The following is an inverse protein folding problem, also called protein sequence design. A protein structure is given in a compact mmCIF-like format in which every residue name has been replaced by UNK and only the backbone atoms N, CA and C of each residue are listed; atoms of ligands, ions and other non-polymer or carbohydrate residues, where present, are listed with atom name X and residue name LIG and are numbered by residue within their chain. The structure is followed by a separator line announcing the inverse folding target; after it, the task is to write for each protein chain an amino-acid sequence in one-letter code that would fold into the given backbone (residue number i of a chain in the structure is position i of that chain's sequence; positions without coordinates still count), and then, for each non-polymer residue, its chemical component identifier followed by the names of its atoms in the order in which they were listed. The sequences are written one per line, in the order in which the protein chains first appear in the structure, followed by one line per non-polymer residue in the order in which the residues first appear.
data_IF_282888399690
#
_entry.id   IF_282888399690
#
_cell.length_a   1.000
_cell.length_b   1.000
_cell.length_c   1.000
_cell.angle_alpha   90.00
_cell.angle_beta   90.00
_cell.angle_gamma   90.00
#
_symmetry.space_group_name_H-M   'P 1'
#
loop_
_entity.id
_entity.type
_entity.pdbx_description
1 polymer ?
#
# COMPACT_ATOMS: atom_id res chain seq x y z
N UNK A 1 -41.82 -51.75 -77.15
CA UNK A 1 -42.78 -50.65 -76.67
C UNK A 1 -42.42 -50.23 -74.89
N UNK A 2 -42.79 -49.03 -74.59
CA UNK A 2 -42.54 -47.81 -74.74
C UNK A 2 -42.05 -47.12 -73.61
N UNK A 3 -40.87 -45.77 -73.93
CA UNK A 3 -40.70 -44.96 -72.66
C UNK A 3 -40.82 -45.36 -71.24
N UNK A 4 -39.60 -44.31 -70.34
CA UNK A 4 -39.84 -43.09 -70.68
C UNK A 4 -38.34 -42.48 -70.18
N UNK A 5 -37.82 -41.62 -70.24
CA UNK A 5 -36.42 -40.91 -70.39
C UNK A 5 -36.76 -39.41 -69.04
N UNK A 6 -36.34 -39.24 -68.27
CA UNK A 6 -35.98 -37.88 -67.91
C UNK A 6 -35.13 -38.14 -66.11
N UNK A 7 -34.02 -37.59 -66.12
CA UNK A 7 -33.67 -35.85 -65.57
C UNK A 7 -33.97 -36.13 -63.87
N UNK A 8 -33.00 -36.02 -63.16
CA UNK A 8 -32.18 -34.60 -63.03
C UNK A 8 -31.49 -34.50 -61.71
N UNK A 9 -30.66 -33.96 -62.03
CA UNK A 9 -29.40 -33.76 -60.64
C UNK A 9 -29.92 -33.67 -59.17
N UNK A 10 -29.25 -33.90 -58.18
CA UNK A 10 -28.96 -32.82 -57.15
C UNK A 10 -27.78 -33.31 -56.40
N UNK A 11 -26.64 -32.43 -56.57
CA UNK A 11 -25.08 -32.14 -56.27
C UNK A 11 -25.60 -31.61 -54.47
N UNK A 12 -24.71 -32.93 -53.86
CA UNK A 12 -24.29 -32.44 -52.00
C UNK A 12 -23.08 -32.16 -52.07
N UNK A 13 -22.72 -31.01 -51.51
CA UNK A 13 -21.60 -30.04 -51.80
C UNK A 13 -20.68 -30.79 -50.00
N UNK A 14 -19.65 -31.02 -50.58
CA UNK A 14 -18.99 -30.71 -49.54
C UNK A 14 -19.46 -30.44 -48.00
N UNK A 15 -18.72 -31.70 -47.23
CA UNK A 15 -17.88 -30.78 -45.98
C UNK A 15 -16.41 -31.37 -45.77
N UNK A 16 -15.38 -30.48 -46.68
CA UNK A 16 -14.16 -30.62 -46.21
C UNK A 16 -13.72 -30.58 -44.41
N UNK A 17 -13.87 -31.68 -43.88
CA UNK A 17 -13.29 -31.58 -42.27
C UNK A 17 -12.14 -30.59 -42.72
N UNK A 18 -12.08 -29.42 -42.64
CA UNK A 18 -10.77 -28.34 -42.01
C UNK A 18 -10.75 -28.85 -40.85
N UNK A 19 -9.88 -29.95 -40.64
CA UNK A 19 -8.61 -30.14 -39.49
C UNK A 19 -8.19 -28.74 -39.19
N UNK A 20 -8.90 -27.60 -38.33
CA UNK A 20 -7.82 -26.54 -38.02
C UNK A 20 -6.84 -27.44 -36.81
N UNK A 21 -5.46 -27.50 -37.57
CA UNK A 21 -4.21 -27.84 -37.10
C UNK A 21 -4.29 -26.45 -35.60
N UNK A 22 -4.83 -26.55 -34.60
CA UNK A 22 -4.13 -25.63 -33.67
C UNK A 22 -2.63 -25.89 -33.65
N UNK A 23 -2.06 -24.36 -34.50
CA UNK A 23 -0.48 -24.72 -33.93
C UNK A 23 -0.30 -24.26 -33.12
N UNK A 24 0.47 -25.25 -31.87
CA UNK A 24 0.93 -25.34 -30.89
C UNK A 24 2.27 -24.82 -31.58
N UNK A 25 2.43 -23.48 -31.60
CA UNK A 25 3.95 -22.79 -31.60
C UNK A 25 4.69 -23.83 -30.40
N UNK A 26 5.24 -25.11 -30.90
CA UNK A 26 6.10 -25.98 -30.17
C UNK A 26 7.71 -24.92 -30.18
N UNK A 27 7.46 -24.19 -29.18
CA UNK A 27 9.01 -23.27 -28.83
C UNK A 27 9.59 -24.56 -28.53
N UNK A 28 11.00 -24.74 -28.97
CA UNK A 28 12.12 -25.67 -28.73
C UNK A 28 12.61 -25.39 -27.15
N UNK A 29 12.42 -26.50 -26.50
CA UNK A 29 13.13 -26.70 -25.29
C UNK A 29 13.98 -25.52 -25.14
N UNK A 30 14.62 -25.27 -25.67
CA UNK A 30 16.20 -24.24 -25.75
C UNK A 30 15.87 -23.07 -25.66
N UNK A 31 14.59 -22.39 -26.28
CA UNK A 31 13.92 -21.05 -26.31
C UNK A 31 13.42 -20.86 -25.17
N UNK A 32 12.49 -21.37 -24.44
CA UNK A 32 11.91 -21.83 -23.04
C UNK A 32 13.00 -21.42 -22.20
N UNK A 33 14.13 -21.90 -22.03
CA UNK A 33 15.44 -22.05 -20.97
C UNK A 33 15.95 -20.72 -21.42
N UNK A 34 15.99 -20.37 -22.41
CA UNK A 34 16.71 -18.39 -22.77
C UNK A 34 15.86 -17.69 -22.18
N UNK A 35 14.41 -17.69 -21.75
CA UNK A 35 13.09 -16.68 -21.49
C UNK A 35 13.55 -16.62 -20.04
N UNK A 36 13.33 -18.46 -19.59
CA UNK A 36 13.74 -18.09 -17.84
C UNK A 36 14.94 -17.88 -17.27
N UNK A 37 16.20 -18.24 -18.13
CA UNK A 37 17.19 -17.57 -17.56
C UNK A 37 17.14 -15.45 -17.54
N UNK A 38 16.64 -15.33 -19.08
CA UNK A 38 16.51 -13.65 -18.88
C UNK A 38 15.22 -13.07 -17.73
N UNK A 39 14.61 -14.08 -17.93
CA UNK A 39 13.65 -13.60 -16.61
C UNK A 39 14.27 -13.84 -15.31
N UNK A 40 14.91 -14.63 -15.03
CA UNK A 40 15.63 -14.84 -13.63
C UNK A 40 17.11 -13.49 -13.55
N UNK A 41 17.32 -13.11 -14.32
CA UNK A 41 18.28 -12.41 -14.70
C UNK A 41 17.49 -11.11 -14.62
N UNK A 42 16.55 -10.18 -14.69
CA UNK A 42 15.85 -9.44 -14.25
C UNK A 42 15.19 -9.82 -13.33
N UNK A 43 14.61 -10.57 -12.22
CA UNK A 43 14.73 -10.79 -11.14
C UNK A 43 15.48 -10.27 -9.91
N UNK A 44 17.11 -10.84 -10.65
CA UNK A 44 17.83 -10.36 -9.74
C UNK A 44 18.64 -9.43 -10.22
N UNK A 45 18.28 -8.56 -11.15
CA UNK A 45 18.06 -7.09 -11.33
C UNK A 45 17.36 -6.17 -10.25
N UNK A 46 15.84 -6.43 -10.69
CA UNK A 46 14.95 -6.07 -10.06
C UNK A 46 15.07 -6.09 -8.30
N UNK A 47 15.98 -7.37 -7.74
CA UNK A 47 15.73 -7.46 -6.03
C UNK A 47 17.13 -6.96 -6.11
N UNK A 48 17.74 -6.45 -6.55
CA UNK A 48 19.28 -5.55 -6.44
C UNK A 48 18.94 -3.67 -6.05
N UNK A 49 18.27 -3.85 -7.49
CA UNK A 49 17.74 -1.83 -7.84
C UNK A 49 17.08 -1.69 -6.92
N UNK A 50 15.70 -2.03 -6.74
CA UNK A 50 14.12 -1.57 -6.27
C UNK A 50 14.82 -1.32 -4.98
N UNK A 51 15.03 -1.69 -3.97
CA UNK A 51 15.51 -1.20 -2.66
C UNK A 51 16.27 -0.23 -2.49
N UNK A 52 17.76 -0.14 -3.23
CA UNK A 52 18.15 1.21 -3.17
C UNK A 52 17.54 2.44 -3.76
N UNK A 53 16.71 2.05 -5.01
CA UNK A 53 16.33 3.35 -5.57
C UNK A 53 15.03 3.85 -5.04
N UNK A 54 14.35 3.04 -4.05
CA UNK A 54 12.86 3.48 -3.20
C UNK A 54 13.67 4.53 -2.01
N UNK A 55 15.07 3.86 -1.30
CA UNK A 55 15.89 4.01 -0.29
C UNK A 55 16.33 5.51 -0.85
N UNK A 56 17.26 5.85 -2.13
CA UNK A 56 17.44 7.29 -2.36
C UNK A 56 15.86 8.21 -2.66
N UNK A 57 14.96 7.39 -3.23
CA UNK A 57 13.85 8.47 -3.06
C UNK A 57 13.29 8.94 -1.40
N UNK A 58 13.51 8.35 -0.82
CA UNK A 58 12.89 8.65 0.51
C UNK A 58 13.95 9.14 1.36
N UNK A 59 15.09 8.93 1.19
CA UNK A 59 16.38 10.22 1.49
C UNK A 59 15.84 11.57 1.12
N UNK A 60 16.07 11.17 -0.44
CA UNK A 60 15.74 12.65 -1.34
C UNK A 60 14.51 13.45 -0.53
N UNK A 61 13.53 12.78 -0.99
CA UNK A 61 12.28 13.55 -0.23
C UNK A 61 12.64 14.07 1.45
N UNK A 62 12.75 13.40 2.47
CA UNK A 62 13.09 13.58 3.46
C UNK A 62 13.99 14.64 3.67
N UNK A 63 15.36 15.07 2.56
CA UNK A 63 16.63 15.76 3.12
C UNK A 63 15.51 17.02 2.69
N UNK A 64 14.27 16.90 1.54
CA UNK A 64 13.79 17.83 0.93
C UNK A 64 12.65 18.51 2.29
N UNK A 65 12.26 17.73 3.08
CA UNK A 65 11.10 18.13 4.04
C UNK A 65 11.78 18.59 5.34
N UNK A 66 13.05 18.97 5.49
CA UNK A 66 13.84 18.79 6.58
C UNK A 66 13.53 20.16 6.96
N UNK A 67 12.92 21.00 7.98
CA UNK A 67 12.45 22.30 8.39
C UNK A 67 14.50 22.80 8.71
N UNK A 68 14.41 23.72 7.86
CA UNK A 68 15.54 24.76 8.87
C UNK A 68 15.57 25.24 9.98
N UNK A 69 15.77 24.37 11.00
CA UNK A 69 16.00 24.71 12.22
C UNK A 69 16.96 26.00 12.48
N UNK A 70 16.78 27.37 12.54
CA UNK A 70 17.45 28.49 12.96
C UNK A 70 18.05 28.32 14.23
N UNK A 71 19.48 28.67 14.23
CA UNK A 71 20.74 27.97 15.82
C UNK A 71 19.77 28.53 16.78
N UNK A 72 18.77 29.44 16.99
CA UNK A 72 18.07 30.12 18.18
C UNK A 72 17.49 29.40 18.99
N UNK A 73 17.05 28.34 18.49
CA UNK A 73 16.02 27.35 19.31
C UNK A 73 16.90 26.35 20.06
N UNK A 74 18.14 26.39 20.05
CA UNK A 74 18.94 25.33 20.38
C UNK A 74 19.73 25.96 21.99
N UNK A 75 19.32 26.68 22.64
CA UNK A 75 19.36 27.43 23.59
C UNK A 75 18.28 26.80 24.95
N UNK A 76 17.65 25.33 24.96
CA UNK A 76 16.69 24.98 25.71
C UNK A 76 17.90 24.15 27.04
N UNK A 77 19.23 24.15 26.70
CA UNK A 77 19.84 23.75 28.30
C UNK A 77 19.79 24.95 29.28
N UNK A 78 18.76 24.89 30.07
CA UNK A 78 18.74 24.61 31.62
C UNK A 78 19.09 26.71 31.90
N UNK A 79 18.52 27.63 32.80
CA UNK A 79 18.64 27.96 34.27
C UNK A 79 17.32 27.92 34.69
N UNK A 80 17.76 27.75 36.57
CA UNK A 80 16.24 27.52 37.55
C UNK A 80 16.26 28.64 37.89
N UNK A 81 14.92 29.17 38.35
CA UNK A 81 14.56 30.07 39.08
C UNK A 81 14.56 31.53 38.91
N UNK A 82 13.76 32.30 39.04
CA UNK A 82 13.13 33.52 39.82
C UNK A 82 11.31 33.31 39.77
N UNK A 83 10.73 33.50 40.50
CA UNK A 83 9.16 33.74 40.89
C UNK A 83 9.14 35.37 41.04
N UNK A 84 8.59 35.60 39.73
CA UNK A 84 8.39 36.89 40.42
C UNK A 84 6.50 37.57 39.36
N UNK A 85 6.07 37.80 40.91
CA UNK A 85 4.71 38.41 40.49
C UNK A 85 4.37 39.56 39.39
N UNK A 86 2.90 39.25 38.77
CA UNK A 86 2.65 40.25 37.74
C UNK A 86 2.28 41.73 38.21
N UNK A 87 2.79 42.34 38.16
CA UNK A 87 2.48 43.97 37.80
C UNK A 87 2.05 44.12 36.43
N UNK A 88 0.16 45.08 36.62
CA UNK A 88 -0.20 45.29 35.65
C UNK A 88 0.10 46.98 35.38
N UNK A 89 0.89 47.63 34.19
CA UNK A 89 0.99 49.20 33.98
C UNK A 89 1.78 48.66 33.06
N UNK A 90 1.80 49.27 31.68
CA UNK A 90 2.59 49.63 30.41
C UNK A 90 2.03 49.59 29.82
N UNK A 91 1.10 50.22 28.79
CA UNK A 91 0.62 50.99 27.68
C UNK A 91 0.42 49.56 26.67
N UNK A 92 -0.45 48.42 26.42
CA UNK A 92 -0.71 47.88 24.92
C UNK A 92 -1.09 49.05 23.88
N UNK A 93 0.31 49.35 23.38
CA UNK A 93 0.07 49.49 21.58
C UNK A 93 0.89 48.25 21.53
N UNK A 94 -0.43 47.29 21.33
CA UNK A 94 0.03 46.20 20.70
C UNK A 94 -0.30 46.43 19.18
N UNK A 95 1.32 46.90 18.61
CA UNK A 95 1.99 46.81 17.60
C UNK A 95 0.92 45.96 16.15
N UNK A 96 0.07 46.78 15.91
CA UNK A 96 -0.71 46.38 14.67
C UNK A 96 0.18 45.70 13.70
N UNK A 97 1.24 44.99 13.97
CA UNK A 97 2.04 43.67 13.14
C UNK A 97 1.79 43.02 12.68
N UNK A 98 1.34 43.00 11.37
CA UNK A 98 1.30 41.78 10.34
C UNK A 98 0.15 40.78 10.60
N UNK A 99 -1.17 41.40 10.43
CA UNK A 99 -2.01 39.80 9.48
C UNK A 99 -0.95 39.61 8.10
N UNK A 100 -0.33 39.04 8.47
CA UNK A 100 0.87 38.18 7.45
C UNK A 100 -0.69 37.36 7.31
N UNK A 101 -1.11 37.76 5.73
CA UNK A 101 -1.93 36.88 4.89
C UNK A 101 -1.54 35.41 5.35
N UNK A 102 -3.11 35.01 5.79
CA UNK A 102 -2.71 33.37 6.11
C UNK A 102 -2.80 32.49 4.67
N UNK A 103 -1.44 32.08 3.92
CA UNK A 103 -1.26 31.78 2.61
C UNK A 103 -2.28 30.95 2.38
N UNK A 104 -2.55 30.81 1.12
CA UNK A 104 -3.40 29.92 0.84
C UNK A 104 -2.60 28.47 1.37
N UNK A 105 -1.61 28.03 1.42
CA UNK A 105 -1.02 27.06 1.37
C UNK A 105 -1.42 26.48 2.73
N UNK A 106 -1.11 27.47 3.73
CA UNK A 106 -1.51 26.83 5.44
C UNK A 106 -2.82 26.66 5.69
N UNK A 107 -3.67 27.65 4.84
CA UNK A 107 -5.11 26.92 4.91
C UNK A 107 -5.44 25.81 4.50
N UNK A 108 -4.55 24.96 3.26
CA UNK A 108 -5.00 23.80 2.63
C UNK A 108 -4.67 22.68 3.79
N UNK A 109 -3.26 23.21 4.04
CA UNK A 109 -2.72 22.31 5.42
C UNK A 109 -3.53 22.16 6.37
N UNK A 110 -4.33 23.01 7.20
CA UNK A 110 -4.74 23.02 7.91
C UNK A 110 -6.15 22.42 7.83
N UNK A 111 -6.66 22.52 6.84
CA UNK A 111 -7.88 21.83 6.27
C UNK A 111 -7.66 20.35 6.28
N UNK A 112 -6.48 19.98 5.83
CA UNK A 112 -6.09 18.35 4.93
C UNK A 112 -5.82 17.74 6.67
N UNK A 113 -5.36 18.52 7.62
CA UNK A 113 -5.22 18.00 8.91
C UNK A 113 -6.13 17.69 9.59
N UNK A 114 -7.30 18.59 9.46
CA UNK A 114 -8.85 18.29 10.22
C UNK A 114 -9.29 17.20 9.64
N UNK A 115 -9.30 17.11 8.51
CA UNK A 115 -9.82 16.02 7.58
C UNK A 115 -9.26 14.92 8.09
N UNK A 116 -7.86 14.35 8.51
CA UNK A 116 -7.07 13.28 8.47
C UNK A 116 -7.31 13.46 9.88
N UNK A 117 -7.67 14.12 10.82
CA UNK A 117 -8.37 13.84 12.13
C UNK A 117 -9.38 13.25 12.49
N UNK A 118 -10.81 14.14 11.57
CA UNK A 118 -11.84 13.36 11.68
C UNK A 118 -12.04 12.20 11.35
N UNK A 119 -11.17 11.85 10.04
CA UNK A 119 -11.36 10.30 9.42
C UNK A 119 -10.72 9.26 10.61
N UNK A 120 -9.82 9.90 11.11
CA UNK A 120 -9.35 8.93 12.12
C UNK A 120 -10.42 8.75 13.14
N UNK A 121 -11.14 9.75 13.81
CA UNK A 121 -11.61 9.88 15.07
C UNK A 121 -13.27 9.01 14.29
N UNK A 122 -13.58 9.29 13.00
CA UNK A 122 -14.83 8.05 12.77
C UNK A 122 -14.25 7.00 12.34
N UNK A 123 -12.81 6.19 12.37
CA UNK A 123 -13.11 5.20 12.50
C UNK A 123 -12.39 4.25 13.40
N UNK A 124 -12.39 4.73 14.78
CA UNK A 124 -11.50 4.65 15.75
C UNK A 124 -13.37 3.82 16.59
N UNK A 125 -14.07 4.05 16.82
CA UNK A 125 -15.62 3.58 17.36
C UNK A 125 -15.08 1.81 16.73
N UNK A 126 -15.11 1.42 15.35
CA UNK A 126 -15.54 0.21 14.55
C UNK A 126 -13.87 -0.16 15.04
N UNK A 127 -12.83 0.47 14.99
CA UNK A 127 -11.52 -0.41 15.50
C UNK A 127 -11.54 -1.06 16.79
N UNK A 128 -11.97 -0.41 17.91
CA UNK A 128 -12.16 -0.25 18.80
C UNK A 128 -12.83 -1.66 19.34
N UNK A 129 -14.29 -1.23 18.78
CA UNK A 129 -15.05 -2.80 18.43
C UNK A 129 -14.45 -3.89 18.16
N UNK A 130 -13.24 -3.80 17.27
CA UNK A 130 -13.35 -4.79 16.68
C UNK A 130 -12.28 -5.56 17.54
N UNK A 131 -11.54 -4.92 18.56
CA UNK A 131 -10.28 -5.14 19.42
C UNK A 131 -11.04 -5.97 20.12
N UNK A 132 -12.05 -5.15 20.83
CA UNK A 132 -12.73 -6.09 21.95
C UNK A 132 -13.29 -7.49 21.54
N UNK A 133 -13.81 -7.54 20.53
CA UNK A 133 -14.36 -9.03 19.71
C UNK A 133 -13.19 -9.64 19.75
N UNK A 134 -12.05 -9.77 19.11
CA UNK A 134 -10.68 -10.38 19.33
C UNK A 134 -10.57 -10.74 20.63
N UNK A 135 -10.40 -9.59 21.60
CA UNK A 135 -9.84 -10.48 23.11
C UNK A 135 -11.18 -11.31 23.85
N UNK A 136 -12.09 -11.17 23.19
CA UNK A 136 -13.29 -11.70 23.61
C UNK A 136 -13.53 -13.20 22.66
N UNK A 137 -12.55 -13.17 21.96
CA UNK A 137 -12.96 -14.62 21.06
C UNK A 137 -11.34 -15.35 21.68
N UNK A 138 -10.46 -14.96 22.32
CA UNK A 138 -9.29 -14.99 22.82
C UNK A 138 -9.40 -15.80 24.49
N UNK A 139 -10.39 -15.05 24.79
CA UNK A 139 -10.76 -15.65 25.97
C UNK A 139 -11.50 -17.16 26.11
N UNK A 140 -12.14 -17.17 25.05
CA UNK A 140 -13.53 -17.83 24.60
C UNK A 140 -12.35 -19.20 24.68
N UNK A 141 -11.17 -18.77 23.51
CA UNK A 141 -10.50 -20.04 23.09
C UNK A 141 -9.56 -20.49 24.34
N UNK A 142 -8.99 -19.72 25.07
CA UNK A 142 -8.54 -19.92 26.41
C UNK A 142 -9.33 -20.92 27.32
N UNK A 143 -10.50 -20.75 27.16
CA UNK A 143 -11.25 -21.70 28.03
C UNK A 143 -11.77 -23.20 27.48
N UNK A 144 -11.36 -23.07 26.69
CA UNK A 144 -11.42 -25.20 25.55
C UNK A 144 -10.69 -25.50 25.83
N UNK A 145 -10.23 -26.47 26.63
CA UNK A 145 -9.07 -27.17 26.49
C UNK A 145 -9.05 -27.69 25.15
N UNK A 146 -8.08 -27.02 24.58
CA UNK A 146 -8.25 -27.08 23.01
C UNK A 146 -6.88 -28.98 22.71
N UNK A 147 -7.47 -29.95 22.94
CA UNK A 147 -6.68 -31.29 22.03
C UNK A 147 -5.65 -31.03 21.12
N UNK A 148 -4.84 -29.89 20.73
CA UNK A 148 -3.76 -29.34 19.30
C UNK A 148 -4.33 -31.13 19.09
N UNK A 149 -4.35 -31.37 17.61
CA UNK A 149 -3.64 -32.66 17.47
C UNK A 149 -1.75 -32.62 17.31
N UNK A 150 -1.30 -34.14 17.76
CA UNK A 150 -0.27 -34.23 18.24
C UNK A 150 0.81 -34.16 17.09
N UNK A 151 0.29 -33.90 15.74
CA UNK A 151 1.23 -33.03 14.38
C UNK A 151 1.53 -31.93 14.60
N UNK A 152 0.94 -31.01 15.41
CA UNK A 152 0.91 -29.21 15.77
C UNK A 152 1.54 -29.40 17.14
N UNK A 153 1.70 -30.36 18.02
CA UNK A 153 2.59 -29.82 18.95
C UNK A 153 4.46 -29.43 18.94
N UNK A 154 4.20 -28.40 19.08
CA UNK A 154 5.88 -28.06 19.17
C UNK A 154 6.61 -29.37 19.83
N UNK A 155 7.73 -30.02 19.82
CA UNK A 155 8.47 -31.17 20.44
C UNK A 155 9.70 -29.94 21.01
N UNK A 156 9.16 -30.30 23.00
CA UNK A 156 9.96 -29.62 23.77
C UNK A 156 11.32 -29.81 23.67
N UNK A 157 12.31 -29.21 22.91
CA UNK A 157 14.11 -29.77 23.27
C UNK A 157 14.35 -29.36 24.93
N UNK A 158 14.52 -30.95 25.63
CA UNK A 158 15.29 -30.80 26.77
C UNK A 158 16.42 -29.61 26.64
#
# INVERSE_FOLDING_TARGET
MENERASETLETERSEDEEEEEGEEEYSEEEELLELKQMADKIRHYRSTIPVRIQNSLTSLLAAQRPILHPSTAQFTQKPGTSADPNPGGNAESSEGALAEVDSETTEKLNLLKHKISNNISAMPTLLKRMKDCISMFEKLETYDVRIHPAFKRKRTS
#
